data_IF_749911330482
#
_entry.id   IF_749911330482
#
_cell.length_a   1.000
_cell.length_b   1.000
_cell.length_c   1.000
_cell.angle_alpha   90.00
_cell.angle_beta   90.00
_cell.angle_gamma   90.00
#
_symmetry.space_group_name_H-M   'P 1'
#
loop_
_entity.id
_entity.type
_entity.pdbx_description
1 polymer ?
#
# COMPACT_ATOMS: atom_id res chain seq x y z
N UNK A 1 -23.23 -8.98 3.65
CA UNK A 1 -22.29 -8.27 4.33
C UNK A 1 -21.47 -7.51 3.24
N UNK A 2 -21.77 -6.36 3.12
CA UNK A 2 -20.90 -5.19 2.36
C UNK A 2 -19.32 -5.67 2.43
N UNK A 3 -18.82 -6.39 1.43
CA UNK A 3 -17.37 -6.48 1.57
C UNK A 3 -16.68 -5.48 1.22
N UNK A 4 -16.45 -4.30 2.08
CA UNK A 4 -15.59 -3.23 1.97
C UNK A 4 -14.17 -4.13 1.16
N UNK A 5 -13.54 -3.47 0.19
CA UNK A 5 -12.57 -3.90 -0.93
C UNK A 5 -11.27 -3.64 0.06
N UNK A 6 -10.30 -4.11 0.45
CA UNK A 6 -8.74 -3.94 0.94
C UNK A 6 -8.11 -4.12 -0.40
N UNK A 7 -7.18 -2.95 -0.22
CA UNK A 7 -6.15 -2.78 -1.57
C UNK A 7 -4.86 -2.60 -0.57
N UNK A 8 -3.89 -3.19 -0.72
CA UNK A 8 -2.26 -3.62 -0.94
C UNK A 8 -1.71 -2.09 -1.73
N UNK A 9 -0.85 -1.69 -1.25
CA UNK A 9 0.39 -0.81 -1.96
C UNK A 9 1.35 -1.09 -1.56
N UNK A 10 2.54 -1.93 -2.63
CA UNK A 10 3.70 -2.06 -2.36
C UNK A 10 4.80 -1.41 -3.31
N UNK A 11 5.11 0.12 -2.73
CA UNK A 11 6.46 1.01 -3.09
C UNK A 11 7.38 1.12 -2.58
N UNK A 12 7.55 2.24 -3.52
CA UNK A 12 8.78 3.24 -2.36
C UNK A 12 8.15 3.67 -1.47
N UNK A 13 9.17 4.29 -0.34
CA UNK A 13 8.43 4.98 0.59
C UNK A 13 7.90 5.97 0.78
N UNK A 14 6.49 5.92 0.90
CA UNK A 14 5.14 7.14 0.38
C UNK A 14 6.02 8.40 1.00
N UNK A 15 6.46 8.44 2.17
CA UNK A 15 7.26 9.97 2.39
C UNK A 15 8.07 10.62 1.74
N UNK A 16 8.78 9.93 0.75
CA UNK A 16 9.82 10.85 -0.18
C UNK A 16 9.08 11.05 -1.73
N UNK A 17 7.57 10.62 -1.81
CA UNK A 17 6.71 11.10 -2.79
C UNK A 17 6.55 12.29 -3.54
N UNK A 18 6.30 12.95 -4.43
CA UNK A 18 6.14 14.30 -4.97
C UNK A 18 4.76 13.85 -5.58
N UNK A 19 3.89 14.39 -4.24
CA UNK A 19 2.44 13.79 -4.77
C UNK A 19 1.53 14.30 -6.11
N UNK A 20 1.67 15.49 -6.27
CA UNK A 20 1.21 16.48 -7.68
C UNK A 20 1.87 15.45 -8.74
N UNK A 21 2.75 14.60 -8.96
CA UNK A 21 3.71 13.60 -9.93
C UNK A 21 3.09 11.87 -9.61
N UNK A 22 2.70 12.08 -8.78
CA UNK A 22 2.43 10.17 -8.66
C UNK A 22 1.19 9.87 -8.61
N UNK A 23 1.32 8.92 -9.63
CA UNK A 23 0.05 8.66 -9.87
C UNK A 23 -0.13 7.20 -9.20
N UNK A 24 0.45 6.72 -7.96
CA UNK A 24 0.08 5.54 -7.01
C UNK A 24 -0.66 6.45 -6.09
N UNK A 25 -0.31 7.77 -5.86
CA UNK A 25 -0.65 8.54 -4.61
C UNK A 25 -2.22 8.74 -5.03
N UNK A 26 -2.60 9.44 -6.67
CA UNK A 26 -3.74 9.61 -7.06
C UNK A 26 -4.67 8.51 -7.28
N UNK A 27 -4.54 7.07 -7.37
CA UNK A 27 -5.16 6.47 -7.26
C UNK A 27 -5.41 5.57 -5.57
N UNK A 28 -4.61 5.74 -4.75
CA UNK A 28 -4.64 6.06 -3.13
C UNK A 28 -6.13 6.58 -2.56
N UNK A 29 -5.71 7.90 -3.26
CA UNK A 29 -6.83 8.48 -3.24
C UNK A 29 -8.13 8.19 -3.64
N UNK A 30 -8.32 7.90 -4.36
CA UNK A 30 -9.68 7.51 -5.47
C UNK A 30 -9.97 6.23 -4.65
N UNK A 31 -9.02 5.38 -4.06
CA UNK A 31 -9.71 4.32 -3.60
C UNK A 31 -10.04 4.50 -2.22
N UNK A 32 -9.42 5.48 -0.96
CA UNK A 32 -9.71 6.12 -0.31
C UNK A 32 -11.35 6.86 0.01
N UNK A 33 -11.13 7.47 -1.32
CA UNK A 33 -12.73 8.30 -1.62
C UNK A 33 -14.04 6.86 -2.10
N UNK A 34 -13.77 5.62 -2.60
CA UNK A 34 -14.79 4.80 -2.69
C UNK A 34 -14.99 4.14 -1.74
N UNK A 35 -14.20 4.57 0.01
CA UNK A 35 -14.71 4.23 0.91
C UNK A 35 -13.15 2.33 0.71
N UNK A 36 -12.52 2.41 0.18
CA UNK A 36 -11.53 1.23 0.15
C UNK A 36 -11.11 1.62 1.37
N UNK A 37 -10.59 0.16 2.01
CA UNK A 37 -9.42 0.10 3.16
C UNK A 37 -7.98 0.25 2.47
N UNK A 38 -7.34 0.96 2.90
CA UNK A 38 -5.44 0.99 2.35
C UNK A 38 -4.59 0.24 3.05
N UNK A 39 -3.52 -0.45 2.47
CA UNK A 39 -2.78 -0.85 3.54
C UNK A 39 -1.42 -1.23 2.83
N UNK A 40 -0.40 -0.35 3.01
CA UNK A 40 0.49 -0.10 2.93
C UNK A 40 2.09 -0.92 3.44
N UNK A 41 2.77 -1.15 2.41
CA UNK A 41 3.98 -2.05 2.61
C UNK A 41 5.00 -1.52 1.68
N UNK A 42 6.60 -1.76 1.84
CA UNK A 42 7.27 -1.72 0.99
C UNK A 42 7.95 -2.86 0.67
N UNK A 43 8.80 -3.20 -0.01
CA UNK A 43 9.10 -4.54 -0.42
C UNK A 43 9.87 -5.33 0.32
N UNK A 44 10.24 -4.64 1.24
CA UNK A 44 11.43 -5.53 2.48
C UNK A 44 10.35 -6.09 3.32
N UNK A 45 8.75 -5.19 3.24
CA UNK A 45 7.93 -6.10 4.08
C UNK A 45 7.04 -7.29 3.95
N UNK A 46 7.38 -7.82 2.68
CA UNK A 46 7.15 -8.81 2.05
C UNK A 46 8.01 -10.37 2.75
N UNK A 47 7.23 -11.31 2.33
CA UNK A 47 8.03 -12.72 3.25
C UNK A 47 7.07 -13.90 2.84
N UNK A 48 7.67 -14.82 2.34
CA UNK A 48 7.00 -16.15 2.32
C UNK A 48 7.10 -16.93 3.50
N UNK A 49 6.11 -17.51 4.08
CA UNK A 49 5.93 -18.33 5.30
C UNK A 49 5.28 -19.29 5.10
N UNK A 50 5.79 -20.82 5.05
CA UNK A 50 4.75 -22.26 5.09
C UNK A 50 3.91 -22.12 4.11
N UNK A 51 4.48 -21.98 3.00
CA UNK A 51 4.13 -21.76 1.64
C UNK A 51 2.96 -20.30 1.26
N UNK A 52 2.86 -19.56 2.23
CA UNK A 52 2.03 -18.77 2.62
C UNK A 52 3.04 -17.10 2.10
N UNK A 53 2.14 -16.34 1.42
CA UNK A 53 2.87 -15.04 1.16
C UNK A 53 1.96 -14.23 2.35
N UNK A 54 3.10 -13.57 3.17
CA UNK A 54 2.42 -12.47 4.23
C UNK A 54 3.50 -11.44 4.14
N UNK A 55 2.80 -10.18 4.26
CA UNK A 55 3.03 -8.82 4.31
C UNK A 55 3.32 -8.13 5.93
N UNK A 56 4.25 -7.31 6.30
CA UNK A 56 3.81 -6.27 7.18
C UNK A 56 2.86 -5.12 7.31
N UNK A 57 1.82 -5.09 7.26
CA UNK A 57 1.27 -4.01 6.31
C UNK A 57 0.61 -3.25 7.63
N UNK A 58 0.86 -2.12 6.69
CA UNK A 58 0.56 -0.52 8.11
C UNK A 58 -1.05 -0.17 7.58
N UNK A 59 -1.98 -0.10 8.11
CA UNK A 59 -3.08 0.92 7.99
C UNK A 59 -2.70 1.75 7.24
N UNK A 60 -3.49 2.46 6.30
CA UNK A 60 -2.68 3.64 5.53
C UNK A 60 -4.17 4.60 4.64
N UNK A 61 -3.82 6.36 5.38
CA UNK A 61 -5.00 7.01 5.09
C UNK A 61 -4.06 7.92 4.05
N UNK A 62 -4.72 8.80 3.51
CA UNK A 62 -4.08 9.46 2.48
C UNK A 62 -5.00 10.93 2.30
N UNK A 63 -4.37 11.90 2.00
CA UNK A 63 -5.35 13.27 2.33
C UNK A 63 -4.22 14.21 0.85
N UNK A 64 -4.94 14.71 0.43
CA UNK A 64 -4.31 15.66 -0.33
C UNK A 64 -4.27 17.31 0.12
N UNK A 65 -3.05 16.80 1.01
CA UNK A 65 -2.36 17.95 1.75
C UNK A 65 -0.82 18.00 1.97
N UNK A 66 -0.11 19.02 0.87
CA UNK A 66 1.81 18.73 0.97
C UNK A 66 1.93 18.73 1.75
N UNK A 67 1.29 18.86 3.24
CA UNK A 67 2.21 18.94 4.81
C UNK A 67 2.42 17.69 5.53
N UNK A 68 0.86 16.77 5.06
CA UNK A 68 0.37 15.66 5.74
C UNK A 68 -0.29 14.66 5.12
N UNK A 69 0.11 14.25 3.84
CA UNK A 69 -0.60 13.56 2.79
C UNK A 69 -0.50 12.00 3.04
N UNK A 70 0.36 11.73 4.04
CA UNK A 70 -0.38 10.14 4.66
C UNK A 70 0.12 10.31 6.01
N UNK A 71 -0.78 9.00 6.65
CA UNK A 71 -0.64 8.38 8.25
C UNK A 71 -0.41 7.23 8.16
N UNK A 72 0.39 6.39 8.56
CA UNK A 72 0.47 4.90 8.71
C UNK A 72 0.26 4.47 9.96
N UNK A 73 -0.59 3.89 10.09
CA UNK A 73 -0.77 3.18 11.53
C UNK A 73 0.46 1.86 12.27
N UNK A 74 -0.30 0.74 12.89
CA UNK A 74 0.42 -0.23 14.05
C UNK A 74 0.83 -0.72 12.55
N UNK A 75 2.01 -1.64 12.25
CA UNK A 75 2.40 -2.77 11.54
C UNK A 75 2.14 -3.93 12.04
N UNK A 76 0.99 -4.82 10.84
CA UNK A 76 0.56 -6.04 11.57
C UNK A 76 0.74 -6.89 9.94
N UNK A 77 1.68 -8.35 10.84
CA UNK A 77 1.83 -9.34 10.04
C UNK A 77 0.19 -9.93 9.58
N UNK A 78 0.22 -9.97 8.22
CA UNK A 78 -1.05 -10.83 7.81
C UNK A 78 -0.80 -11.27 6.31
N UNK A 79 -1.46 -12.17 5.89
CA UNK A 79 -1.40 -12.79 5.21
C UNK A 79 -2.08 -12.11 3.55
N UNK A 80 -1.33 -11.96 2.73
CA UNK A 80 -1.57 -11.66 1.86
C UNK A 80 -3.05 -11.81 0.62
N UNK A 81 -3.18 -12.74 0.93
CA UNK A 81 -4.49 -13.27 0.57
C UNK A 81 -5.94 -12.64 1.21
N UNK A 82 -5.90 -12.27 2.38
CA UNK A 82 -7.06 -11.16 2.84
C UNK A 82 -7.04 -9.91 2.05
N UNK A 83 -6.19 -9.30 1.16
CA UNK A 83 -6.46 -8.70 -0.01
C UNK A 83 -7.20 -8.67 -1.12
N UNK A 84 -7.95 -8.03 -1.36
CA UNK A 84 -9.07 -8.44 -2.62
C UNK A 84 -7.93 -7.40 -4.12
N UNK A 85 -6.94 -6.05 -3.91
CA UNK A 85 -6.08 -6.02 -4.80
C UNK A 85 -4.80 -6.02 -4.25
N UNK A 86 -3.80 -5.40 -5.22
CA UNK A 86 -2.67 -5.61 -4.92
C UNK A 86 -2.18 -4.57 -5.53
N UNK A 87 -1.04 -3.41 -5.34
CA UNK A 87 -0.74 -2.38 -6.43
C UNK A 87 0.62 -2.37 -6.24
N UNK A 88 1.56 -3.42 -7.05
CA UNK A 88 2.94 -3.52 -7.38
C UNK A 88 3.73 -2.18 -7.91
N UNK A 89 3.83 -1.32 -7.31
CA UNK A 89 4.25 0.18 -7.85
C UNK A 89 5.89 0.64 -6.77
N UNK A 90 6.76 -0.41 -7.66
CA UNK A 90 8.09 -0.01 -7.08
C UNK A 90 8.64 0.09 -8.57
N UNK A 91 9.32 1.64 -8.46
CA UNK A 91 10.11 2.08 -9.17
C UNK A 91 11.04 1.46 -9.97
N UNK A 92 11.68 0.98 -11.24
CA UNK A 92 12.70 0.55 -12.03
C UNK A 92 13.65 1.35 -10.98
N UNK A 93 15.16 0.04 -11.19
CA UNK A 93 15.35 -0.96 -11.78
C UNK A 93 14.92 -2.30 -11.25
N UNK A 94 14.33 -3.20 -11.75
CA UNK A 94 14.07 -4.42 -11.97
C UNK A 94 15.23 -5.53 -11.81
N UNK A 95 15.68 -5.58 -10.90
CA UNK A 95 17.13 -7.05 -10.61
C UNK A 95 16.93 -8.10 -10.53
N UNK A 96 17.07 -8.82 -11.86
CA UNK A 96 16.64 -10.19 -11.84
C UNK A 96 17.80 -10.84 -11.71
N UNK A 97 18.82 -10.02 -10.96
CA UNK A 97 20.04 -10.98 -10.68
C UNK A 97 20.12 -12.00 -9.57
#
# INVERSE_FOLDING_TARGET
>A
MLNSIRLGVVMDPISSIKIHKDSTFAMLLAAQKRGWQLSYMELSDLSLKDNAAYGWMRPLEVADDPKNWFKLGIPKPEPLYNLQIILMRKDPPFNIS
#
